data_IF_768715509524
#
_entry.id   IF_768715509524
#
_cell.length_a   1.000
_cell.length_b   1.000
_cell.length_c   1.000
_cell.angle_alpha   90.00
_cell.angle_beta   90.00
_cell.angle_gamma   90.00
#
_symmetry.space_group_name_H-M   'P 1'
#
loop_
_entity.id
_entity.type
_entity.pdbx_description
1 polymer ?
#
# COMPACT_ATOMS: atom_id res chain seq x y z
N UNK A 1 14.16 -7.62 28.74
CA UNK A 1 12.64 -7.42 28.21
C UNK A 1 12.09 -7.99 27.36
N UNK A 2 10.70 -8.47 27.19
CA UNK A 2 10.68 -9.35 25.99
C UNK A 2 9.20 -9.25 25.82
N UNK A 3 8.99 -10.32 24.64
CA UNK A 3 7.49 -9.74 23.54
C UNK A 3 6.67 -11.25 24.15
N UNK A 4 5.27 -11.23 24.44
CA UNK A 4 4.50 -12.34 23.87
C UNK A 4 3.55 -12.12 22.75
N UNK A 5 4.05 -13.01 21.97
CA UNK A 5 3.64 -12.95 20.93
C UNK A 5 1.95 -14.07 20.62
N UNK A 6 0.82 -13.90 20.26
CA UNK A 6 0.12 -15.04 20.23
C UNK A 6 -1.02 -14.74 18.88
N UNK A 7 -1.12 -16.04 18.39
CA UNK A 7 -1.82 -15.56 17.09
C UNK A 7 -1.93 -14.12 16.58
N UNK A 8 -0.41 -13.79 16.01
CA UNK A 8 0.17 -12.63 15.23
C UNK A 8 -0.41 -11.44 16.25
N UNK A 9 -0.26 -11.11 17.39
CA UNK A 9 -0.78 -10.40 18.37
C UNK A 9 -0.06 -10.08 19.09
N UNK A 10 0.93 -9.02 19.55
CA UNK A 10 1.63 -9.20 20.81
C UNK A 10 0.44 -8.78 21.95
N UNK A 11 0.55 -9.78 22.85
CA UNK A 11 -0.82 -9.71 24.31
C UNK A 11 0.30 -9.34 25.50
N UNK A 12 1.56 -9.38 25.25
CA UNK A 12 2.32 -8.84 26.62
C UNK A 12 3.51 -8.39 26.48
N UNK A 13 4.38 -7.21 27.05
CA UNK A 13 5.46 -6.90 26.77
C UNK A 13 5.89 -6.94 28.47
N UNK A 14 7.15 -6.77 28.53
CA UNK A 14 7.71 -6.56 29.81
C UNK A 14 8.97 -7.57 30.22
N UNK A 15 9.18 -7.80 31.16
CA UNK A 15 10.50 -8.41 31.64
C UNK A 15 10.21 -10.03 31.33
N UNK A 16 11.46 -10.33 30.91
CA UNK A 16 11.30 -12.11 30.51
C UNK A 16 10.77 -12.62 31.80
N UNK A 17 11.72 -12.15 32.88
CA UNK A 17 11.36 -13.08 34.43
C UNK A 17 9.52 -13.41 34.35
N UNK A 18 8.83 -12.44 34.04
CA UNK A 18 7.43 -12.22 33.74
C UNK A 18 6.56 -13.11 32.43
N UNK A 19 7.49 -14.44 32.23
CA UNK A 19 6.77 -14.51 30.83
C UNK A 19 7.30 -16.26 31.14
N UNK A 20 6.38 -16.70 30.59
CA UNK A 20 6.36 -18.63 30.69
C UNK A 20 6.77 -18.89 29.39
N UNK A 21 8.27 -18.89 29.76
CA UNK A 21 8.99 -19.90 28.48
C UNK A 21 8.93 -20.82 27.82
N UNK A 22 7.96 -21.75 28.89
CA UNK A 22 8.10 -23.12 28.81
C UNK A 22 6.32 -23.04 27.80
N UNK A 23 5.70 -22.29 28.05
CA UNK A 23 4.46 -22.18 26.94
C UNK A 23 4.56 -21.54 25.76
N UNK A 24 5.51 -21.01 25.31
CA UNK A 24 6.12 -20.95 24.49
C UNK A 24 6.26 -21.87 23.00
N UNK A 25 5.38 -21.75 22.07
CA UNK A 25 6.18 -22.84 20.78
C UNK A 25 7.40 -22.21 20.18
N UNK A 26 8.00 -21.29 20.78
CA UNK A 26 9.48 -20.45 19.94
C UNK A 26 9.59 -19.35 20.28
N UNK A 27 10.72 -19.56 20.97
CA UNK A 27 11.35 -18.48 22.11
C UNK A 27 12.40 -17.90 21.02
N UNK A 28 12.76 -16.53 20.72
CA UNK A 28 13.64 -16.28 19.77
C UNK A 28 14.57 -15.17 20.76
N UNK A 29 15.96 -15.39 20.53
CA UNK A 29 16.88 -14.29 21.80
C UNK A 29 17.30 -13.27 20.72
N UNK A 30 16.99 -12.39 20.70
CA UNK A 30 17.45 -10.96 20.21
C UNK A 30 19.06 -10.62 20.42
N UNK A 31 19.41 -11.19 21.42
CA UNK A 31 20.77 -11.10 21.62
C UNK A 31 21.33 -9.70 21.81
N UNK A 32 20.49 -8.90 22.73
CA UNK A 32 20.54 -7.92 23.19
C UNK A 32 20.42 -6.43 22.49
N UNK A 33 19.76 -6.79 21.12
CA UNK A 33 19.55 -6.15 19.86
C UNK A 33 18.15 -5.30 20.30
N UNK A 34 17.29 -4.13 19.90
CA UNK A 34 16.36 -3.72 20.05
C UNK A 34 15.49 -4.04 19.15
N UNK A 35 13.90 -4.35 19.71
CA UNK A 35 12.82 -5.08 18.57
C UNK A 35 12.36 -3.90 18.11
N UNK A 36 11.85 -3.02 17.08
CA UNK A 36 10.83 -2.67 16.58
C UNK A 36 10.00 -2.93 15.91
N UNK A 37 8.59 -2.04 16.31
CA UNK A 37 7.65 -2.53 14.95
C UNK A 37 8.29 -2.09 13.20
N UNK A 38 7.83 -3.36 12.31
CA UNK A 38 8.09 -3.10 11.32
C UNK A 38 7.89 -1.37 10.65
N UNK A 39 8.95 -1.32 9.80
CA UNK A 39 8.71 0.02 9.37
C UNK A 39 7.33 0.10 7.73
N UNK A 40 6.84 1.07 8.23
CA UNK A 40 6.05 1.40 6.53
C UNK A 40 6.17 2.22 5.66
N UNK A 41 6.67 2.03 4.49
CA UNK A 41 6.78 2.89 3.34
C UNK A 41 5.42 2.89 3.01
N UNK A 42 4.95 4.24 3.07
CA UNK A 42 3.35 4.75 2.73
C UNK A 42 3.48 5.64 1.23
N UNK A 43 4.09 5.12 0.62
CA UNK A 43 4.49 5.79 -1.01
C UNK A 43 5.35 5.29 -1.62
N UNK A 44 4.81 3.87 -2.43
CA UNK A 44 5.46 3.15 -3.32
C UNK A 44 4.42 3.35 -4.98
N UNK A 45 5.12 2.83 -5.95
CA UNK A 45 4.33 2.67 -7.19
C UNK A 45 4.79 1.40 -7.87
N UNK A 46 4.61 -0.02 -6.67
CA UNK A 46 5.17 -1.02 -7.69
C UNK A 46 3.65 -1.81 -8.80
N UNK A 47 4.84 -1.96 -10.22
CA UNK A 47 4.34 -2.64 -11.08
C UNK A 47 3.34 -3.82 -11.22
N UNK A 48 2.32 -3.71 -11.52
CA UNK A 48 1.80 -5.00 -11.60
C UNK A 48 2.31 -5.78 -12.66
N UNK A 49 2.12 -7.61 -12.15
CA UNK A 49 2.85 -8.10 -13.65
C UNK A 49 4.19 -8.36 -13.65
N UNK A 50 4.79 -7.32 -12.48
CA UNK A 50 6.26 -7.67 -12.56
C UNK A 50 6.77 -8.36 -11.61
N UNK A 51 6.41 -10.04 -11.80
CA UNK A 51 6.53 -10.77 -11.01
C UNK A 51 7.48 -11.82 -11.18
N UNK A 52 7.91 -11.73 -12.27
CA UNK A 52 8.80 -12.61 -12.86
C UNK A 52 10.25 -13.03 -12.50
N UNK A 53 11.24 -13.75 -12.44
CA UNK A 53 12.78 -13.93 -12.19
C UNK A 53 13.27 -12.61 -13.13
N UNK A 54 12.66 -12.45 -14.39
CA UNK A 54 13.67 -11.32 -15.04
C UNK A 54 12.75 -10.08 -14.80
N UNK A 55 11.95 -9.22 -13.65
CA UNK A 55 11.45 -8.33 -13.64
C UNK A 55 12.28 -8.20 -12.19
N UNK A 56 12.20 -6.74 -11.50
CA UNK A 56 12.98 -6.12 -11.01
C UNK A 56 12.17 -5.53 -9.55
N UNK A 57 10.76 -5.64 -9.46
CA UNK A 57 9.83 -5.54 -8.78
C UNK A 57 10.34 -6.34 -7.20
N UNK A 58 10.53 -7.96 -7.75
CA UNK A 58 10.83 -8.67 -6.76
C UNK A 58 12.09 -8.24 -5.94
N UNK A 59 13.15 -7.73 -6.68
CA UNK A 59 14.24 -7.17 -5.81
C UNK A 59 14.13 -5.73 -5.11
N UNK A 60 12.83 -5.00 -5.90
CA UNK A 60 12.66 -4.06 -5.20
C UNK A 60 12.08 -4.84 -3.28
N UNK A 61 11.33 -5.17 -3.80
CA UNK A 61 10.77 -5.68 -2.31
C UNK A 61 11.44 -6.54 -1.30
N UNK A 62 12.36 -7.01 -1.95
CA UNK A 62 13.32 -8.05 -1.04
C UNK A 62 14.19 -6.79 -0.26
N UNK A 63 14.23 -5.26 -1.23
CA UNK A 63 15.06 -4.80 -0.69
C UNK A 63 14.75 -3.77 0.28
N UNK A 64 13.17 -3.59 0.15
CA UNK A 64 12.32 -2.96 1.24
C UNK A 64 12.72 -3.99 2.46
N UNK A 65 12.19 -4.99 2.93
CA UNK A 65 11.99 -6.19 3.80
C UNK A 65 14.04 -5.70 4.22
N UNK A 66 14.57 -6.14 3.70
CA UNK A 66 16.05 -5.84 4.26
C UNK A 66 16.45 -4.56 5.04
N UNK A 67 15.72 -3.49 4.05
CA UNK A 67 15.89 -2.33 4.95
C UNK A 67 14.86 -2.40 6.60
N UNK A 68 13.72 -2.72 6.26
CA UNK A 68 12.84 -3.06 8.01
C UNK A 68 11.67 -3.05 7.53
N UNK A 69 11.84 -2.40 6.14
CA UNK A 69 10.04 -2.24 5.69
C UNK A 69 9.10 -3.98 5.94
N UNK A 70 8.06 -3.70 7.25
CA UNK A 70 7.15 -4.55 6.51
C UNK A 70 5.79 -4.44 6.23
N UNK A 71 5.55 -3.36 5.73
CA UNK A 71 4.58 -3.07 4.83
C UNK A 71 4.49 -1.82 3.75
N UNK A 72 4.32 -1.94 2.48
CA UNK A 72 3.93 -0.88 1.99
C UNK A 72 2.85 -0.78 1.31
N UNK A 73 2.59 0.70 1.16
CA UNK A 73 1.58 0.76 0.12
C UNK A 73 1.38 2.09 -0.87
N UNK A 74 0.98 1.52 -1.83
CA UNK A 74 0.95 1.79 -3.23
C UNK A 74 0.10 2.86 -3.25
N UNK A 75 1.03 3.84 -4.27
CA UNK A 75 0.70 5.34 -4.64
C UNK A 75 0.16 4.89 -5.77
N UNK A 76 -0.57 3.71 -6.49
CA UNK A 76 -0.93 3.69 -7.67
C UNK A 76 -0.34 3.06 -8.69
N UNK A 77 -0.23 2.61 -9.67
CA UNK A 77 0.41 1.51 -10.71
C UNK A 77 0.69 3.36 -11.89
N UNK A 78 1.55 4.11 -11.18
CA UNK A 78 1.42 5.17 -12.69
C UNK A 78 2.33 4.83 -13.70
N UNK A 79 3.91 3.95 -13.51
CA UNK A 79 4.64 3.41 -14.07
C UNK A 79 4.74 2.32 -14.67
N UNK A 80 3.29 1.69 -15.00
CA UNK A 80 2.80 0.35 -15.45
C UNK A 80 3.07 0.59 -16.83
N UNK A 81 3.94 0.10 -17.68
CA UNK A 81 3.66 0.42 -19.43
C UNK A 81 2.21 0.06 -19.91
N UNK A 82 1.74 1.13 -20.64
CA UNK A 82 0.60 1.34 -21.26
C UNK A 82 -0.68 1.15 -20.33
N UNK A 83 -0.21 2.17 -19.33
CA UNK A 83 -1.19 1.85 -18.22
C UNK A 83 -2.70 2.57 -19.08
N UNK A 84 -3.38 2.14 -18.62
CA UNK A 84 -4.69 2.75 -18.86
C UNK A 84 -5.30 4.24 -18.82
N UNK A 85 -6.06 4.81 -19.35
CA UNK A 85 -6.41 6.45 -19.25
C UNK A 85 -7.52 6.79 -19.21
N UNK A 86 -8.45 5.87 -18.87
CA UNK A 86 -10.00 6.19 -18.89
C UNK A 86 -10.23 5.62 -17.98
N UNK A 87 -12.08 6.02 -17.35
CA UNK A 87 -12.26 5.41 -16.45
C UNK A 87 -12.42 3.96 -16.06
N UNK A 88 -13.01 3.35 -16.95
CA UNK A 88 -13.34 1.73 -16.91
C UNK A 88 -11.58 1.22 -16.71
N UNK A 89 -10.57 1.69 -17.71
CA UNK A 89 -9.21 0.59 -17.70
C UNK A 89 -8.95 0.94 -15.81
N UNK A 90 -8.61 2.47 -15.47
CA UNK A 90 -7.87 2.73 -14.27
C UNK A 90 -8.82 1.91 -13.27
N UNK A 91 -10.14 1.84 -13.25
CA UNK A 91 -10.79 1.14 -12.31
C UNK A 91 -10.57 -0.34 -12.15
N UNK A 92 -10.28 -1.16 -13.35
CA UNK A 92 -10.13 -2.23 -13.35
C UNK A 92 -8.84 -2.58 -13.19
N UNK A 93 -7.72 -1.85 -13.06
CA UNK A 93 -6.28 -2.04 -12.90
C UNK A 93 -6.50 -1.20 -11.11
N UNK A 94 -6.83 -0.75 -10.97
CA UNK A 94 -7.11 -0.68 -9.36
C UNK A 94 -7.47 -1.68 -8.41
N UNK A 95 -8.80 -1.93 -9.17
CA UNK A 95 -9.57 -3.47 -8.68
C UNK A 95 -8.35 -4.43 -8.57
N UNK A 96 -8.26 -4.60 -9.44
CA UNK A 96 -7.06 -5.71 -10.14
C UNK A 96 -5.72 -5.77 -8.96
N UNK A 97 -4.61 -4.57 -8.89
CA UNK A 97 -3.96 -4.71 -8.49
C UNK A 97 -3.98 -5.07 -6.55
N UNK A 98 -5.24 -4.66 -6.53
CA UNK A 98 -6.16 -4.40 -4.57
C UNK A 98 -6.15 -5.77 -4.85
N UNK A 99 -6.57 -6.73 -5.56
CA UNK A 99 -6.82 -8.31 -5.37
C UNK A 99 -5.48 -9.53 -5.34
N UNK A 100 -4.45 -8.45 -6.43
CA UNK A 100 -3.37 -9.23 -6.54
C UNK A 100 -2.21 -9.24 -5.51
N UNK A 101 -2.36 -7.80 -4.71
CA UNK A 101 -1.66 -7.88 -3.83
C UNK A 101 -1.55 -8.58 -2.32
N UNK A 102 -3.25 -8.74 -2.21
CA UNK A 102 -3.66 -8.79 -1.07
C UNK A 102 -3.14 -10.27 -0.63
N UNK A 103 -2.57 -11.05 -1.75
CA UNK A 103 -1.93 -12.32 -1.85
C UNK A 103 -0.67 -12.44 -1.81
N UNK A 104 -0.38 -11.36 -2.18
CA UNK A 104 1.49 -11.21 -2.69
C UNK A 104 2.45 -10.64 -1.14
N UNK A 105 3.08 -11.67 -0.54
CA UNK A 105 4.02 -11.77 0.51
C UNK A 105 5.46 -12.07 0.43
N UNK A 106 6.28 -10.96 -0.50
CA UNK A 106 7.48 -11.53 -0.52
C UNK A 106 8.37 -10.84 0.66
N UNK A 107 9.25 -12.22 1.15
CA UNK A 107 9.98 -12.19 2.33
C UNK A 107 8.75 -12.03 3.76
N UNK A 108 7.12 -12.13 3.88
CA UNK A 108 6.34 -12.34 4.54
C UNK A 108 5.99 -10.14 4.52
N UNK A 109 6.32 -9.23 4.02
CA UNK A 109 5.96 -8.33 3.92
C UNK A 109 4.80 -8.46 2.89
N UNK A 110 3.55 -7.21 3.62
CA UNK A 110 2.38 -6.78 3.15
C UNK A 110 2.64 -5.77 2.13
N UNK A 111 1.53 -5.97 1.23
CA UNK A 111 1.87 -4.92 0.06
C UNK A 111 0.33 -4.16 -0.18
N UNK A 112 -0.36 -3.25 0.23
CA UNK A 112 -1.44 -2.85 0.19
C UNK A 112 -1.30 -1.90 -0.92
N UNK A 113 -1.36 -2.87 -2.53
CA UNK A 113 -1.42 -2.56 -3.25
C UNK A 113 -3.24 -1.93 -4.53
N UNK A 114 -3.22 -1.14 -5.10
CA UNK A 114 -4.44 -1.07 -5.93
C UNK A 114 -5.25 0.66 -5.48
N UNK A 115 -4.06 1.45 -5.65
CA UNK A 115 -4.52 2.56 -6.14
C UNK A 115 -5.54 2.93 -6.82
N UNK A 116 -6.39 4.01 -6.94
CA UNK A 116 -7.31 4.26 -7.56
C UNK A 116 -6.57 6.13 -8.47
N UNK A 117 -6.11 5.97 -9.70
CA UNK A 117 -5.83 7.08 -10.34
C UNK A 117 -6.49 7.88 -10.80
N UNK A 118 -6.38 9.43 -10.64
CA UNK A 118 -7.65 9.91 -10.87
C UNK A 118 -7.65 9.89 -12.65
N UNK A 119 -8.51 9.91 -13.40
CA UNK A 119 -8.54 9.87 -14.57
C UNK A 119 -9.71 10.72 -14.98
N UNK A 120 -9.97 11.43 -15.88
CA UNK A 120 -11.05 12.85 -16.43
C UNK A 120 -12.44 11.43 -16.94
N UNK A 121 -13.43 11.56 -16.79
CA UNK A 121 -14.78 11.09 -16.72
C UNK A 121 -15.02 10.21 -15.44
N UNK A 122 -14.00 10.02 -14.59
CA UNK A 122 -14.41 9.42 -13.06
C UNK A 122 -15.39 9.79 -12.62
N UNK A 123 -16.87 9.12 -12.17
CA UNK A 123 -17.64 9.49 -11.38
C UNK A 123 -17.48 8.42 -9.96
N UNK A 124 -19.11 9.25 -9.59
CA UNK A 124 -19.14 8.75 -7.99
C UNK A 124 -18.89 7.10 -7.64
N UNK A 125 -19.98 6.45 -9.17
CA UNK A 125 -20.18 5.39 -9.09
C UNK A 125 -18.84 4.37 -8.98
N UNK A 126 -18.01 5.24 -9.48
CA UNK A 126 -16.55 4.32 -10.17
C UNK A 126 -15.85 4.13 -8.72
N UNK A 127 -15.82 5.08 -7.41
CA UNK A 127 -15.17 5.45 -6.11
C UNK A 127 -15.73 4.02 -5.02
N UNK A 128 -17.26 4.00 -5.27
CA UNK A 128 -17.97 3.08 -4.63
C UNK A 128 -18.13 1.89 -4.81
N UNK A 129 -17.98 1.55 -6.35
CA UNK A 129 -16.79 -0.18 -6.74
C UNK A 129 -16.06 -0.06 -6.05
N UNK A 130 -15.00 0.27 -6.68
CA UNK A 130 -13.95 0.55 -5.99
C UNK A 130 -13.35 0.29 -4.84
N UNK A 131 -14.34 0.51 -3.94
CA UNK A 131 -14.30 0.70 -2.08
C UNK A 131 -14.81 -0.59 -1.86
N UNK A 132 -15.99 -0.84 -2.74
CA UNK A 132 -16.21 -2.33 -2.34
C UNK A 132 -15.78 -3.61 -2.40
N UNK A 133 -14.62 -3.33 -3.56
CA UNK A 133 -13.60 -4.18 -4.26
C UNK A 133 -12.54 -4.61 -3.60
N UNK A 134 -12.13 -3.64 -2.86
CA UNK A 134 -11.29 -3.83 -1.39
C UNK A 134 -10.06 -2.49 -1.69
N UNK A 135 -10.29 -1.30 -2.65
CA UNK A 135 -9.73 -0.17 -3.11
C UNK A 135 -10.01 0.58 -1.76
N UNK A 136 -8.61 1.08 -1.40
CA UNK A 136 -8.68 1.99 0.13
C UNK A 136 -8.15 3.43 -0.44
N UNK A 137 -6.96 3.27 -1.69
CA UNK A 137 -6.08 4.31 -1.97
C UNK A 137 -7.11 5.21 -2.85
N UNK A 138 -7.09 6.66 -2.80
CA UNK A 138 -7.24 7.53 -4.42
C UNK A 138 -5.35 7.67 -4.73
N UNK A 139 -5.03 6.94 -5.79
CA UNK A 139 -3.28 7.06 -6.02
C UNK A 139 -2.93 8.37 -6.77
N UNK A 140 -1.60 8.57 -6.52
CA UNK A 140 -1.13 9.85 -6.46
C UNK A 140 -1.94 11.07 -7.58
N UNK A 141 -2.77 12.17 -6.83
CA UNK A 141 -2.89 12.88 -7.75
C UNK A 141 -1.84 13.85 -8.45
N UNK A 142 -1.99 14.09 -9.62
CA UNK A 142 -0.76 15.12 -10.19
C UNK A 142 -0.75 14.27 -11.56
N UNK A 143 -0.49 12.68 -11.36
CA UNK A 143 -0.23 11.66 -12.38
C UNK A 143 -1.06 11.04 -13.21
N UNK A 144 -2.37 11.73 -13.11
CA UNK A 144 -3.53 11.42 -14.13
C UNK A 144 -3.58 12.31 -15.26
N UNK A 145 -4.91 11.94 -15.73
CA UNK A 145 -5.44 13.27 -16.30
C UNK A 145 -6.13 14.60 -15.83
N UNK A 146 -6.14 14.63 -14.42
CA UNK A 146 -6.87 15.34 -13.93
C UNK A 146 -5.56 16.39 -13.54
N UNK A 147 -5.94 17.60 -13.77
CA UNK A 147 -4.85 18.78 -14.00
C UNK A 147 -5.22 19.93 -13.27
N UNK A 148 -6.58 20.26 -12.85
CA UNK A 148 -6.49 20.95 -11.48
C UNK A 148 -7.50 21.09 -10.63
N UNK A 149 -7.10 21.64 -9.45
CA UNK A 149 -7.73 21.21 -8.31
C UNK A 149 -9.37 21.32 -7.98
N UNK A 150 -10.39 21.95 -8.73
CA UNK A 150 -11.80 22.03 -9.27
C UNK A 150 -11.81 20.58 -10.36
N UNK A 151 -11.34 20.08 -10.70
CA UNK A 151 -11.70 18.93 -11.62
C UNK A 151 -11.41 17.34 -9.90
N UNK A 152 -10.42 18.23 -9.31
CA UNK A 152 -9.83 17.17 -8.32
C UNK A 152 -10.62 17.11 -6.59
N UNK A 153 -11.36 17.94 -6.99
CA UNK A 153 -12.47 18.37 -5.64
C UNK A 153 -13.56 17.41 -5.24
N UNK A 154 -14.18 17.02 -6.33
CA UNK A 154 -15.68 16.30 -6.60
C UNK A 154 -14.77 14.51 -6.13
N UNK A 155 -13.78 14.37 -6.95
CA UNK A 155 -12.87 13.11 -6.91
C UNK A 155 -12.72 12.76 -5.18
N UNK A 156 -11.92 13.94 -4.96
CA UNK A 156 -11.48 13.43 -3.40
C UNK A 156 -12.69 13.49 -2.10
N UNK A 157 -13.90 14.34 -2.32
CA UNK A 157 -15.05 14.20 -1.97
C UNK A 157 -15.69 12.61 -1.76
N UNK A 158 -15.70 12.12 -2.79
CA UNK A 158 -16.20 10.69 -3.42
C UNK A 158 -15.39 10.05 -2.50
N UNK A 159 -13.91 10.01 -2.93
CA UNK A 159 -13.24 9.25 -2.16
C UNK A 159 -13.31 9.35 -0.53
N UNK A 160 -13.24 10.37 0.46
CA UNK A 160 -13.74 10.65 1.46
C UNK A 160 -15.36 9.89 1.72
N UNK A 161 -16.08 9.92 1.13
CA UNK A 161 -16.99 9.22 1.64
C UNK A 161 -17.78 7.89 1.74
N UNK A 162 -16.59 7.33 0.76
CA UNK A 162 -16.36 5.57 0.71
C UNK A 162 -14.97 5.30 1.48
N UNK A 163 -14.48 5.92 2.32
CA UNK A 163 -13.25 5.82 3.36
C UNK A 163 -11.71 5.36 2.70
N UNK A 164 -11.66 6.30 1.63
CA UNK A 164 -10.37 6.31 0.98
C UNK A 164 -9.37 6.95 1.59
N UNK A 165 -8.24 6.69 1.24
CA UNK A 165 -7.44 7.58 1.90
C UNK A 165 -6.92 8.23 0.48
N UNK A 166 -6.61 9.47 0.37
CA UNK A 166 -5.84 10.53 -0.98
C UNK A 166 -4.63 11.01 -0.84
N UNK A 167 -3.67 10.60 -1.69
CA UNK A 167 -1.92 11.04 -2.02
C UNK A 167 -2.21 11.93 -2.98
N UNK A 168 -1.52 12.59 -2.47
CA UNK A 168 -1.09 13.97 -4.16
C UNK A 168 0.51 13.84 -4.08
N UNK A 169 0.76 14.07 -5.02
CA UNK A 169 2.31 13.98 -5.82
C UNK A 169 2.57 15.67 -5.23
N UNK A 170 3.66 16.04 -4.85
CA UNK A 170 4.16 17.39 -4.62
C UNK A 170 5.31 17.55 -5.48
N UNK A 171 5.54 18.81 -5.67
CA UNK A 171 6.83 19.09 -6.06
C UNK A 171 6.89 18.56 -7.86
N UNK A 172 6.80 20.01 -8.51
CA UNK A 172 6.77 19.54 -9.86
C UNK A 172 5.79 19.33 -11.08
N UNK A 173 4.46 19.06 -10.74
CA UNK A 173 3.23 18.16 -10.58
C UNK A 173 2.65 18.89 -11.52
N UNK A 174 1.40 17.80 -12.23
CA UNK A 174 0.76 18.34 -13.59
C UNK A 174 -0.27 19.40 -12.54
N UNK A 175 -0.49 19.76 -11.39
CA UNK A 175 -1.31 20.45 -10.62
C UNK A 175 -0.78 21.50 -10.02
N UNK A 176 -0.88 22.67 -10.97
CA UNK A 176 -0.03 23.96 -10.06
C UNK A 176 -0.54 24.49 -8.62
N UNK A 177 0.35 24.59 -7.83
CA UNK A 177 0.70 24.91 -6.89
C UNK A 177 0.48 23.71 -5.45
N UNK A 178 0.47 22.20 -5.60
CA UNK A 178 0.85 21.19 -5.54
C UNK A 178 2.61 20.85 -4.82
#
# INVERSE_FOLDING_TARGET
DALWIEEGLIKKGGFLKDMDEKAAQMVIDCAGTTVTPGLFDSHVHPVLGDFTPRQKQLDFFESEVHGGVTTSISAGEVHLPGRPKDPAGTKALAILSAKSYAGFRPGGMKVLGGALILEKGLVEKDFEECAKEGVRIVGEIGLGSVKSPEDAAPMVKWAKKYGMVVMMHTGGTSIPGS
#
